data_IF_146658117764
#
_entry.id   IF_146658117764
#
_cell.length_a   1.000
_cell.length_b   1.000
_cell.length_c   1.000
_cell.angle_alpha   90.00
_cell.angle_beta   90.00
_cell.angle_gamma   90.00
#
_symmetry.space_group_name_H-M   'P 1'
#
loop_
_entity.id
_entity.type
_entity.pdbx_description
1 polymer ?
#
# COMPACT_ATOMS: atom_id res chain seq x y z
N UNK A 1 5.57 8.47 64.60
CA UNK A 1 4.95 8.67 63.26
C UNK A 1 5.30 8.40 61.79
N UNK A 2 5.30 7.43 62.35
CA UNK A 2 5.11 6.46 60.89
C UNK A 2 3.56 6.09 60.10
N UNK A 3 3.39 5.98 58.93
CA UNK A 3 2.34 5.18 58.52
C UNK A 3 1.43 6.05 57.63
N UNK A 4 1.10 7.02 57.70
CA UNK A 4 -0.34 8.02 57.39
C UNK A 4 -0.53 8.34 55.93
N UNK A 5 0.75 8.64 55.12
CA UNK A 5 0.88 9.42 53.95
C UNK A 5 0.69 8.32 52.73
N UNK A 6 0.69 6.92 53.01
CA UNK A 6 0.78 6.02 52.04
C UNK A 6 -0.45 5.08 51.51
N UNK A 7 -1.52 5.56 52.29
CA UNK A 7 -2.72 4.83 52.05
C UNK A 7 -3.85 5.73 51.27
N UNK A 8 -3.17 7.45 50.98
CA UNK A 8 -4.68 8.10 50.57
C UNK A 8 -4.00 8.22 48.86
N UNK A 9 -3.03 7.68 48.26
CA UNK A 9 -2.52 7.28 46.80
C UNK A 9 -2.88 6.29 46.36
N UNK A 10 -3.67 5.02 47.13
CA UNK A 10 -4.04 3.92 46.79
C UNK A 10 -5.32 3.52 46.63
N UNK A 11 -6.33 4.44 46.25
CA UNK A 11 -7.91 4.49 45.92
C UNK A 11 -8.34 4.96 44.93
N UNK A 12 -7.51 5.00 43.65
CA UNK A 12 -8.28 5.52 42.98
C UNK A 12 -7.11 4.94 41.95
N UNK A 13 -7.21 3.52 41.30
CA UNK A 13 -6.78 2.87 40.76
C UNK A 13 -7.32 1.28 40.32
N UNK A 14 -8.75 1.74 40.77
CA UNK A 14 -9.66 0.93 40.90
C UNK A 14 -10.91 0.85 40.01
N UNK A 15 -11.32 1.11 38.93
CA UNK A 15 -12.32 0.53 38.21
C UNK A 15 -12.36 1.51 36.43
N UNK A 16 -11.31 0.70 35.74
CA UNK A 16 -11.49 0.07 34.55
C UNK A 16 -11.81 -1.34 34.35
N UNK A 17 -12.56 -1.70 33.44
CA UNK A 17 -13.02 -3.42 32.72
C UNK A 17 -11.56 -3.56 32.81
N UNK A 18 -11.13 -4.51 33.16
CA UNK A 18 -10.01 -5.17 31.99
C UNK A 18 -10.22 -5.63 30.55
N UNK A 19 -9.95 -4.67 30.09
CA UNK A 19 -10.05 -5.01 28.11
C UNK A 19 -9.40 -6.13 27.92
N UNK A 20 -10.90 -6.94 28.55
CA UNK A 20 -10.77 -9.08 27.97
C UNK A 20 -9.82 -8.89 26.84
N UNK A 21 -9.13 -8.85 26.57
CA UNK A 21 -8.44 -9.41 25.38
C UNK A 21 -9.43 -9.49 24.17
N UNK A 22 -8.55 -8.49 23.15
CA UNK A 22 -9.24 -8.50 21.76
C UNK A 22 -8.71 -9.89 21.48
N UNK A 23 -10.41 -10.28 20.73
CA UNK A 23 -9.58 -11.99 20.18
C UNK A 23 -8.81 -11.37 18.95
N UNK A 24 -7.79 -11.81 19.47
CA UNK A 24 -6.91 -11.13 18.06
C UNK A 24 -6.69 -12.68 16.80
N UNK A 25 -7.59 -12.26 16.00
CA UNK A 25 -7.74 -13.98 15.02
C UNK A 25 -6.28 -14.35 14.54
N UNK A 26 -5.15 -13.38 14.77
CA UNK A 26 -3.74 -14.07 14.54
C UNK A 26 -3.22 -14.77 15.66
N UNK A 27 -4.17 -14.56 16.83
CA UNK A 27 -3.72 -15.37 18.26
C UNK A 27 -4.03 -16.70 17.91
N UNK A 28 -5.95 -16.70 17.86
CA UNK A 28 -6.62 -17.47 18.05
C UNK A 28 -7.03 -18.24 17.10
N UNK A 29 -6.49 -18.33 15.74
CA UNK A 29 -6.70 -18.89 14.44
C UNK A 29 -5.81 -19.48 13.77
N UNK A 30 -6.28 -20.77 13.41
CA UNK A 30 -4.99 -21.73 12.23
C UNK A 30 -4.28 -20.67 11.50
N UNK A 31 -3.25 -20.46 11.83
CA UNK A 31 -2.51 -19.23 10.72
C UNK A 31 -2.41 -19.61 8.87
N UNK A 32 -2.64 -20.73 8.68
CA UNK A 32 -2.95 -21.19 6.79
C UNK A 32 -3.96 -20.62 6.79
N UNK A 33 -4.96 -20.61 7.17
CA UNK A 33 -6.51 -20.27 6.55
C UNK A 33 -6.44 -18.32 6.92
N UNK A 34 -6.10 -17.85 7.78
CA UNK A 34 -5.47 -16.31 7.71
C UNK A 34 -4.93 -16.00 6.87
N UNK A 35 -3.55 -16.58 6.60
CA UNK A 35 -2.77 -16.03 5.44
C UNK A 35 -3.42 -16.18 4.20
N UNK A 36 -3.93 -17.13 3.91
CA UNK A 36 -4.72 -17.28 2.80
C UNK A 36 -6.13 -16.58 2.53
N UNK A 37 -7.08 -15.81 3.40
CA UNK A 37 -7.42 -14.95 3.17
C UNK A 37 -6.92 -13.71 3.16
N UNK A 38 -5.99 -12.82 3.68
CA UNK A 38 -5.26 -11.71 3.13
C UNK A 38 -4.38 -11.64 2.19
N UNK A 39 -3.49 -13.03 1.96
CA UNK A 39 -2.73 -13.00 0.26
C UNK A 39 -3.92 -13.63 -0.88
N UNK A 40 -5.40 -13.75 -0.60
CA UNK A 40 -6.26 -13.36 -1.45
C UNK A 40 -6.43 -12.88 -2.54
N UNK A 41 -6.76 -11.66 -2.25
CA UNK A 41 -6.89 -10.55 -2.73
C UNK A 41 -5.63 -10.00 -3.48
N UNK A 42 -4.29 -9.94 -3.27
CA UNK A 42 -3.27 -9.88 -3.52
C UNK A 42 -3.24 -10.63 -4.72
N UNK A 43 -2.92 -12.21 -4.41
CA UNK A 43 -2.79 -12.83 -6.05
C UNK A 43 -3.83 -12.70 -6.85
N UNK A 44 -4.99 -12.34 -6.53
CA UNK A 44 -6.10 -11.72 -7.91
C UNK A 44 -5.61 -10.89 -8.42
N UNK A 45 -5.14 -9.71 -8.13
CA UNK A 45 -4.27 -8.14 -8.01
C UNK A 45 -3.33 -8.91 -9.27
N UNK A 46 -2.25 -10.00 -8.74
CA UNK A 46 -0.91 -10.33 -9.59
C UNK A 46 -1.71 -11.16 -10.96
N UNK A 47 -2.70 -12.10 -10.61
CA UNK A 47 -3.21 -12.71 -11.84
C UNK A 47 -3.44 -12.07 -12.82
N UNK A 48 -4.58 -10.89 -12.49
CA UNK A 48 -4.94 -9.47 -13.19
C UNK A 48 -4.33 -8.95 -13.88
N UNK A 49 -2.78 -8.53 -13.54
CA UNK A 49 -1.95 -7.74 -13.98
C UNK A 49 -1.38 -9.07 -15.01
N UNK A 50 -0.83 -10.30 -15.06
CA UNK A 50 -0.71 -10.85 -15.40
C UNK A 50 -1.34 -11.24 -17.07
N UNK A 51 -2.65 -11.36 -16.59
CA UNK A 51 -3.50 -11.43 -18.09
C UNK A 51 -3.52 -10.18 -18.56
N UNK A 52 -3.79 -8.87 -18.10
CA UNK A 52 -3.32 -7.57 -18.80
C UNK A 52 -2.05 -7.44 -19.52
N UNK A 53 -0.84 -7.86 -19.10
CA UNK A 53 0.66 -7.95 -19.82
C UNK A 53 0.18 -8.88 -21.61
N UNK A 54 -0.35 -10.44 -20.97
CA UNK A 54 -0.46 -11.43 -22.53
C UNK A 54 -1.37 -10.70 -22.98
N UNK A 55 -2.76 -10.16 -22.85
CA UNK A 55 -3.47 -9.54 -23.28
C UNK A 55 -2.57 -8.42 -24.50
N UNK A 56 -2.08 -7.44 -23.41
CA UNK A 56 -1.17 -6.24 -24.42
C UNK A 56 -0.01 -7.28 -25.65
N UNK A 57 0.48 -7.58 -24.78
CA UNK A 57 1.69 -8.72 -26.12
C UNK A 57 0.96 -9.64 -26.81
N UNK A 58 -0.12 -10.36 -26.44
CA UNK A 58 -0.97 -10.92 -27.86
C UNK A 58 -1.57 -10.30 -28.96
N UNK A 59 -2.26 -8.97 -28.19
CA UNK A 59 -2.81 -7.55 -29.40
C UNK A 59 -1.82 -7.37 -30.15
N UNK A 60 -0.44 -6.93 -29.93
CA UNK A 60 0.48 -6.09 -30.67
C UNK A 60 1.18 -7.39 -31.11
N UNK A 61 1.52 -8.37 -30.66
CA UNK A 61 1.95 -9.64 -31.48
C UNK A 61 1.50 -10.11 -32.59
N UNK A 62 0.28 -9.89 -32.53
CA UNK A 62 -0.58 -10.12 -34.25
C UNK A 62 -0.47 -8.92 -34.99
N UNK A 63 -0.24 -7.30 -34.65
CA UNK A 63 0.59 -6.36 -35.99
C UNK A 63 1.11 -6.94 -36.66
N UNK A 64 2.27 -7.70 -35.99
CA UNK A 64 3.64 -8.06 -36.52
C UNK A 64 5.01 -8.18 -34.86
N UNK A 65 6.46 -7.97 -36.53
CA UNK A 65 7.65 -8.10 -35.07
C UNK A 65 7.99 -6.50 -35.36
N UNK A 66 7.47 -5.65 -36.12
CA UNK A 66 8.35 -4.23 -36.27
C UNK A 66 7.93 -3.61 -35.09
N UNK A 67 5.94 -3.87 -34.34
CA UNK A 67 5.41 -3.25 -32.94
C UNK A 67 6.12 -3.58 -31.28
N UNK A 68 5.67 -5.13 -31.69
CA UNK A 68 7.21 -6.03 -31.24
C UNK A 68 7.99 -5.41 -30.44
N UNK A 69 9.17 -4.85 -31.70
CA UNK A 69 10.36 -4.64 -31.49
C UNK A 69 10.22 -2.97 -30.40
N UNK A 70 9.57 -2.55 -31.15
CA UNK A 70 9.30 -0.86 -30.56
C UNK A 70 9.02 -1.31 -28.80
N UNK A 71 8.17 -2.03 -28.84
CA UNK A 71 8.06 -2.17 -27.13
C UNK A 71 8.51 -2.82 -26.64
N UNK A 72 10.13 -3.85 -26.99
CA UNK A 72 11.06 -4.12 -26.42
C UNK A 72 11.78 -3.07 -25.62
N UNK A 73 12.21 -1.89 -26.42
CA UNK A 73 12.68 -0.48 -26.44
C UNK A 73 11.76 0.28 -25.32
N UNK A 74 10.67 0.30 -25.28
CA UNK A 74 9.86 1.09 -24.26
C UNK A 74 9.71 -0.03 -22.87
N UNK A 75 9.97 -0.74 -23.07
CA UNK A 75 9.95 -1.84 -21.68
C UNK A 75 10.43 -1.49 -20.64
N UNK A 76 11.91 -1.33 -20.17
CA UNK A 76 12.60 -0.77 -19.57
C UNK A 76 12.10 0.42 -18.97
N UNK A 77 11.60 1.61 -19.44
CA UNK A 77 11.63 2.62 -19.61
C UNK A 77 9.91 2.46 -18.39
N UNK A 78 8.92 1.30 -19.14
CA UNK A 78 7.46 1.12 -18.61
C UNK A 78 8.06 0.46 -16.80
N UNK A 79 9.30 -0.38 -16.97
CA UNK A 79 9.16 -0.73 -15.79
C UNK A 79 9.95 0.20 -14.52
N UNK A 80 10.51 1.06 -15.08
CA UNK A 80 10.84 2.11 -14.16
C UNK A 80 9.88 2.78 -13.64
N UNK A 81 9.05 3.49 -14.65
CA UNK A 81 7.65 3.89 -14.28
C UNK A 81 6.96 3.03 -13.08
N UNK A 82 6.83 1.87 -13.13
CA UNK A 82 6.11 1.26 -12.50
C UNK A 82 6.96 0.52 -11.44
N UNK A 83 7.86 0.82 -11.03
CA UNK A 83 8.94 0.26 -9.71
C UNK A 83 8.93 2.16 -8.94
N UNK A 84 9.28 2.89 -9.35
CA UNK A 84 8.68 4.03 -8.81
C UNK A 84 7.45 3.99 -8.35
N UNK A 85 6.59 3.92 -9.30
CA UNK A 85 5.45 4.35 -8.56
C UNK A 85 4.74 3.01 -7.39
N UNK A 86 4.92 1.68 -7.78
CA UNK A 86 5.01 0.52 -6.63
C UNK A 86 5.50 0.81 -5.61
N UNK A 87 6.57 1.05 -5.43
CA UNK A 87 7.93 1.33 -4.82
C UNK A 87 8.02 2.66 -3.79
N UNK A 88 8.67 2.92 -4.67
CA UNK A 88 8.99 4.32 -3.47
C UNK A 88 7.58 5.18 -3.47
N UNK A 89 6.71 5.65 -3.99
CA UNK A 89 5.56 6.57 -4.35
C UNK A 89 4.79 5.63 -3.28
N UNK A 90 3.82 4.50 -4.02
CA UNK A 90 3.27 3.92 -3.39
C UNK A 90 3.36 3.29 -2.56
N UNK A 91 4.12 2.53 -1.85
CA UNK A 91 4.68 2.27 -0.51
C UNK A 91 4.63 2.75 1.01
N UNK A 92 5.60 4.28 0.39
CA UNK A 92 5.84 4.87 1.36
C UNK A 92 4.61 5.81 1.47
N UNK A 93 3.72 6.25 0.67
CA UNK A 93 2.48 6.67 1.11
C UNK A 93 1.43 5.85 1.74
N UNK A 94 1.37 4.38 1.66
CA UNK A 94 0.44 3.56 2.26
C UNK A 94 1.45 3.28 3.63
N UNK A 95 2.30 3.40 3.57
CA UNK A 95 2.74 3.02 5.04
C UNK A 95 2.80 4.52 5.90
N UNK A 96 2.46 5.35 5.63
CA UNK A 96 2.39 6.67 6.43
C UNK A 96 1.03 6.90 6.59
N UNK A 97 0.36 6.70 5.60
CA UNK A 97 -1.39 6.85 5.87
C UNK A 97 -1.80 5.59 6.58
N UNK A 98 -1.01 4.50 6.45
CA UNK A 98 -1.36 3.41 8.07
C UNK A 98 -1.23 3.36 8.90
N UNK A 99 0.18 4.12 9.89
CA UNK A 99 0.63 5.11 10.81
C UNK A 99 -0.47 5.86 11.03
N UNK A 100 -0.94 6.96 10.17
CA UNK A 100 -1.66 7.88 10.27
C UNK A 100 -3.36 7.47 10.99
N UNK A 101 -3.82 6.37 10.06
CA UNK A 101 -5.03 5.58 10.58
C UNK A 101 -4.66 4.72 12.28
N UNK A 102 -3.87 3.89 12.44
CA UNK A 102 -3.20 3.51 13.12
C UNK A 102 -3.29 4.35 14.84
N UNK A 103 -2.76 5.39 14.52
CA UNK A 103 -2.68 6.19 15.94
C UNK A 103 -4.31 6.99 16.17
N UNK A 104 -5.28 6.69 15.18
CA UNK A 104 -6.47 7.54 15.27
C UNK A 104 -6.66 9.01 14.64
N UNK A 105 -5.78 9.38 13.42
CA UNK A 105 -5.87 10.70 13.53
C UNK A 105 -6.35 10.47 11.79
N UNK A 106 -7.30 9.81 12.26
CA UNK A 106 -8.10 10.37 10.59
C UNK A 106 -7.88 11.31 9.56
N UNK A 107 -8.18 12.65 10.10
CA UNK A 107 -8.23 13.80 9.23
C UNK A 107 -6.79 13.76 8.77
N UNK A 108 -5.51 13.60 9.66
CA UNK A 108 -4.41 13.54 8.67
C UNK A 108 -4.27 12.33 7.86
N UNK A 109 -4.61 11.01 7.91
CA UNK A 109 -4.97 10.42 6.91
C UNK A 109 -5.16 11.01 5.56
N UNK A 110 -6.55 11.66 5.70
CA UNK A 110 -6.98 11.88 4.81
C UNK A 110 -6.14 13.35 3.87
N UNK A 111 -5.75 14.06 4.64
CA UNK A 111 -5.40 15.37 4.12
C UNK A 111 -3.80 14.73 3.93
N UNK A 112 -2.87 13.32 4.22
CA UNK A 112 -1.72 12.91 3.35
C UNK A 112 -2.30 12.12 2.30
N UNK A 113 -3.85 11.81 2.10
CA UNK A 113 -3.90 10.46 0.91
C UNK A 113 -4.25 12.18 -0.29
N UNK A 114 -4.89 12.83 0.57
CA UNK A 114 -4.95 14.21 -0.96
C UNK A 114 -3.51 14.39 -1.23
N UNK A 115 -2.93 14.90 -0.95
CA UNK A 115 -1.23 15.50 -0.63
C UNK A 115 -0.46 14.15 -1.79
N UNK A 116 -0.72 13.19 -1.68
CA UNK A 116 -0.37 11.75 -2.29
C UNK A 116 -1.09 11.88 -3.63
N UNK A 117 -2.19 12.18 -3.99
CA UNK A 117 -2.88 12.20 -4.99
C UNK A 117 -2.12 13.42 -6.16
N UNK A 118 -2.38 14.55 -5.43
CA UNK A 118 -1.49 15.35 -6.11
C UNK A 118 0.05 15.25 -6.49
N UNK A 119 0.51 14.58 -5.61
CA UNK A 119 1.75 14.18 -5.91
C UNK A 119 2.28 13.42 -6.98
N UNK A 120 1.73 12.29 -6.98
CA UNK A 120 1.18 11.06 -8.19
C UNK A 120 0.71 11.68 -8.99
N UNK A 121 -0.36 12.51 -9.80
CA UNK A 121 -0.56 12.74 -10.44
C UNK A 121 0.30 14.05 -11.41
N UNK A 122 0.70 14.81 -10.14
CA UNK A 122 2.00 15.67 -10.76
C UNK A 122 3.30 14.51 -11.54
N UNK A 123 3.96 13.61 -11.13
CA UNK A 123 4.42 13.07 -11.23
C UNK A 123 4.42 11.75 -12.58
N UNK A 124 2.46 11.90 -12.43
CA UNK A 124 2.30 10.98 -13.93
C UNK A 124 2.28 12.14 -14.90
N UNK A 125 2.21 13.26 -14.93
CA UNK A 125 2.10 14.26 -16.17
C UNK A 125 3.52 14.74 -16.47
N UNK A 126 4.49 14.68 -15.29
CA UNK A 126 6.03 14.61 -15.84
C UNK A 126 6.81 13.69 -16.30
N UNK A 127 5.88 12.32 -16.61
CA UNK A 127 6.37 10.97 -16.98
C UNK A 127 5.41 11.35 -18.15
N UNK A 128 4.65 11.63 -18.72
CA UNK A 128 3.96 11.81 -19.53
C UNK A 128 4.81 12.87 -20.63
N UNK A 129 4.98 13.69 -20.14
CA UNK A 129 5.46 15.00 -20.92
C UNK A 129 6.97 14.67 -21.39
N UNK A 130 7.98 13.31 -20.27
CA UNK A 130 9.05 12.88 -20.47
C UNK A 130 8.75 12.13 -21.73
N UNK A 131 7.79 11.17 -21.73
CA UNK A 131 7.65 10.23 -22.70
C UNK A 131 7.66 10.55 -24.07
N UNK A 132 6.76 12.24 -24.05
CA UNK A 132 6.25 12.53 -25.50
C UNK A 132 7.37 13.32 -26.23
N UNK A 133 8.16 13.85 -24.53
CA UNK A 133 9.77 14.70 -25.79
C UNK A 133 10.90 13.65 -25.80
N UNK A 134 11.19 12.77 -25.22
CA UNK A 134 12.46 11.75 -25.10
C UNK A 134 12.20 10.40 -25.31
N UNK A 135 10.69 10.38 -26.02
CA UNK A 135 10.15 8.86 -26.57
C UNK A 135 11.16 8.48 -27.93
N UNK A 136 11.32 7.75 -28.61
CA UNK A 136 11.65 7.08 -29.73
C UNK A 136 10.91 7.00 -30.51
#
# INVERSE_FOLDING_TARGET
MASINAATTATKVASGKPILTRDNPLLNRPILPTLLRLSLPNMIALLATAFVAIAETSYVGVLGTTPLAALALVFPMVMLQQMLSSGAMGGGVSSAISRAIGAGQTDRAATLAMHATVIGGLAGVVFTVLFLVAGP
#
